data_IF_177679984279
#
_entry.id   IF_177679984279
#
_cell.length_a   1.000
_cell.length_b   1.000
_cell.length_c   1.000
_cell.angle_alpha   90.00
_cell.angle_beta   90.00
_cell.angle_gamma   90.00
#
_symmetry.space_group_name_H-M   'P 1'
#
loop_
_entity.id
_entity.type
_entity.pdbx_description
1 polymer ?
#
# COMPACT_ATOMS: atom_id res chain seq x y z
N UNK A 1 -18.92 10.13 -9.31
CA UNK A 1 -17.57 10.78 -8.90
C UNK A 1 -16.80 10.09 -8.70
N UNK A 2 -15.81 10.40 -9.19
CA UNK A 2 -14.39 9.76 -9.83
C UNK A 2 -13.95 8.66 -8.31
N UNK A 3 -14.01 7.89 -8.32
CA UNK A 3 -13.75 6.89 -6.82
C UNK A 3 -12.32 6.70 -6.96
N UNK A 4 -11.51 7.50 -6.82
CA UNK A 4 -9.96 7.58 -7.27
C UNK A 4 -9.68 6.99 -5.73
N UNK A 5 -8.67 5.60 -6.92
CA UNK A 5 -8.39 4.76 -5.35
C UNK A 5 -7.51 5.27 -4.67
N UNK A 6 -7.95 5.15 -3.05
CA UNK A 6 -7.03 4.97 -1.95
C UNK A 6 -5.35 4.96 -2.33
N UNK A 7 -4.89 6.10 -2.18
CA UNK A 7 -3.27 5.92 -2.31
C UNK A 7 -3.10 5.80 -3.90
N UNK A 8 -3.60 6.38 -4.78
CA UNK A 8 -3.28 6.59 -5.93
C UNK A 8 -2.39 7.82 -6.31
N UNK A 9 -1.17 7.35 -7.10
CA UNK A 9 -0.22 8.47 -7.32
C UNK A 9 -0.68 10.06 -7.46
N UNK A 10 -0.45 10.75 -6.78
CA UNK A 10 -0.90 12.27 -7.48
C UNK A 10 0.35 12.98 -8.50
N UNK A 11 -0.08 13.41 -9.59
CA UNK A 11 1.22 14.47 -10.19
C UNK A 11 0.98 15.55 -9.62
N UNK A 12 2.34 15.94 -8.91
CA UNK A 12 2.72 17.66 -8.16
C UNK A 12 3.69 17.93 -8.56
N UNK A 13 4.10 19.46 -8.55
CA UNK A 13 5.39 20.02 -8.55
C UNK A 13 5.92 20.50 -7.07
N UNK A 14 5.50 19.82 -6.37
CA UNK A 14 5.82 20.29 -4.80
C UNK A 14 7.51 19.80 -4.69
N UNK A 15 8.61 20.13 -3.76
CA UNK A 15 9.53 20.02 -3.07
C UNK A 15 9.57 18.64 -2.93
N UNK A 16 8.31 17.76 -2.18
CA UNK A 16 8.41 16.19 -2.40
C UNK A 16 8.16 15.25 -3.51
N UNK A 17 7.46 15.68 -4.29
CA UNK A 17 7.45 15.64 -5.65
C UNK A 17 9.02 15.49 -6.24
N UNK A 18 9.88 16.53 -6.57
CA UNK A 18 11.15 16.62 -6.70
C UNK A 18 12.14 15.81 -6.42
N UNK A 19 11.95 15.65 -4.88
CA UNK A 19 13.16 14.73 -4.01
C UNK A 19 13.09 13.46 -5.24
N UNK A 20 14.36 12.36 -4.72
CA UNK A 20 14.90 11.19 -5.41
C UNK A 20 13.92 10.54 -4.84
N UNK A 21 13.91 9.42 -5.32
CA UNK A 21 12.91 8.59 -4.84
C UNK A 21 13.65 7.40 -3.45
N UNK A 22 15.05 7.33 -3.28
CA UNK A 22 15.98 6.40 -2.51
C UNK A 22 15.62 7.39 -1.22
N UNK A 23 15.54 8.88 -1.16
CA UNK A 23 15.85 9.70 0.22
C UNK A 23 14.18 9.79 0.56
N UNK A 24 12.94 9.83 -0.11
CA UNK A 24 11.90 9.80 0.25
C UNK A 24 11.08 8.44 1.00
N UNK A 25 12.09 7.27 0.75
CA UNK A 25 11.84 5.68 0.81
C UNK A 25 12.53 5.54 2.55
N UNK A 26 13.97 6.49 2.39
CA UNK A 26 14.57 6.64 3.62
C UNK A 26 13.79 7.48 4.94
N UNK A 27 13.10 8.24 4.46
CA UNK A 27 12.24 9.47 5.08
C UNK A 27 11.75 8.66 5.12
N UNK A 28 10.62 7.86 4.49
CA UNK A 28 9.56 7.15 5.46
C UNK A 28 10.23 5.97 6.46
N UNK A 29 11.11 5.57 6.29
CA UNK A 29 11.54 4.51 7.30
C UNK A 29 12.14 5.14 8.60
N UNK A 30 12.71 6.70 8.09
CA UNK A 30 13.78 7.22 9.16
C UNK A 30 12.41 8.19 9.86
N UNK A 31 11.50 8.41 9.64
CA UNK A 31 10.31 8.93 10.54
C UNK A 31 9.17 8.15 11.16
N UNK A 32 9.24 7.19 10.88
CA UNK A 32 8.52 5.74 11.10
C UNK A 32 9.29 5.40 12.50
N UNK A 33 10.31 4.97 12.33
CA UNK A 33 11.73 5.02 13.70
C UNK A 33 11.49 5.59 14.47
N UNK A 34 11.79 7.14 14.18
CA UNK A 34 11.75 7.84 14.90
C UNK A 34 10.42 8.18 15.96
N UNK A 35 8.75 8.21 15.48
CA UNK A 35 7.87 7.86 15.87
C UNK A 35 7.77 6.45 16.89
N UNK A 36 8.22 5.51 16.71
CA UNK A 36 8.62 4.41 17.49
C UNK A 36 9.07 4.79 18.77
N UNK A 37 10.86 5.17 18.60
CA UNK A 37 11.38 5.78 19.49
C UNK A 37 11.67 6.55 20.73
N UNK A 38 10.34 7.27 20.26
CA UNK A 38 10.22 8.77 20.69
C UNK A 38 8.71 8.76 21.06
N UNK A 39 8.11 7.75 21.99
CA UNK A 39 6.60 8.27 21.98
C UNK A 39 6.42 8.89 22.66
N UNK A 40 6.95 9.85 23.47
CA UNK A 40 6.31 11.04 24.48
C UNK A 40 6.58 12.38 23.09
N UNK A 41 6.97 12.18 21.93
CA UNK A 41 7.07 13.61 21.01
C UNK A 41 5.70 13.26 20.17
N UNK A 42 4.89 12.06 19.98
CA UNK A 42 3.96 11.80 18.93
C UNK A 42 2.79 13.19 18.89
N UNK A 43 2.29 13.69 19.75
CA UNK A 43 1.88 15.26 19.53
C UNK A 43 2.39 16.34 18.83
N UNK A 44 3.67 16.00 18.99
CA UNK A 44 4.54 17.09 17.78
C UNK A 44 4.77 16.50 16.34
N UNK A 45 4.78 15.10 16.32
CA UNK A 45 5.01 14.57 15.35
C UNK A 45 3.61 14.82 14.22
N UNK A 46 2.60 14.44 15.08
CA UNK A 46 0.94 14.62 14.35
C UNK A 46 0.84 16.16 14.28
N UNK A 47 1.25 17.35 14.96
CA UNK A 47 1.09 18.61 14.03
C UNK A 47 2.08 18.58 12.73
N UNK A 48 3.28 18.33 13.09
CA UNK A 48 4.33 18.54 12.08
C UNK A 48 3.89 18.00 11.03
N UNK A 49 3.08 16.85 10.94
CA UNK A 49 2.80 15.69 9.83
C UNK A 49 2.02 16.93 9.08
N UNK A 50 0.42 17.07 9.86
CA UNK A 50 -0.06 18.12 8.94
C UNK A 50 -0.04 19.31 8.31
N UNK A 51 0.87 20.17 9.24
CA UNK A 51 1.50 21.21 8.31
C UNK A 51 2.51 21.01 7.32
N UNK A 52 3.23 20.13 7.23
CA UNK A 52 3.82 19.76 6.48
C UNK A 52 3.26 19.12 4.75
N UNK A 53 2.17 18.23 5.14
CA UNK A 53 1.26 17.86 4.42
C UNK A 53 0.22 19.36 3.57
N UNK A 54 0.19 20.05 4.61
CA UNK A 54 -0.42 21.18 3.97
C UNK A 54 0.56 22.38 3.12
N UNK A 55 2.04 22.24 3.52
CA UNK A 55 2.93 22.93 2.29
C UNK A 55 3.20 22.11 1.18
N UNK A 56 3.09 20.77 1.21
CA UNK A 56 2.93 20.41 0.17
C UNK A 56 1.90 20.41 -1.05
N UNK A 57 0.70 21.20 -0.62
CA UNK A 57 0.04 21.39 -1.31
C UNK A 57 -1.50 20.41 -0.95
N UNK A 58 -1.34 19.24 0.28
CA UNK A 58 -2.58 18.29 0.48
C UNK A 58 -3.72 19.26 1.03
N UNK A 59 -4.92 18.86 0.36
CA UNK A 59 -6.12 19.34 1.15
C UNK A 59 -6.52 18.87 2.85
N UNK A 60 -7.11 19.41 3.90
CA UNK A 60 -7.45 18.91 5.11
C UNK A 60 -8.07 17.82 4.99
N UNK A 61 -9.40 18.17 4.00
CA UNK A 61 -10.50 17.22 3.64
C UNK A 61 -9.62 15.83 2.76
N UNK A 62 -8.47 15.87 2.16
CA UNK A 62 -7.83 14.71 1.58
C UNK A 62 -7.20 13.89 2.30
N UNK A 63 -6.69 14.78 3.66
CA UNK A 63 -5.99 14.09 4.79
C UNK A 63 -7.01 13.16 5.42
N UNK A 64 -8.24 13.82 5.86
CA UNK A 64 -9.42 13.40 6.32
C UNK A 64 -10.11 12.52 5.61
N UNK A 65 -9.71 12.52 4.40
CA UNK A 65 -10.06 10.95 3.48
C UNK A 65 -9.33 9.65 3.50
N UNK A 66 -7.58 10.09 3.56
CA UNK A 66 -7.31 9.00 3.98
C UNK A 66 -7.02 8.42 4.79
N UNK A 67 -7.56 9.24 6.03
CA UNK A 67 -8.00 8.78 7.46
C UNK A 67 -8.97 7.46 7.76
N UNK A 68 -9.74 8.12 6.85
CA UNK A 68 -11.04 6.66 6.55
C UNK A 68 -11.18 5.36 7.22
N UNK A 69 -10.09 5.01 6.12
CA UNK A 69 -9.38 3.30 6.71
C UNK A 69 -9.21 2.76 7.83
N UNK A 70 -8.51 4.10 8.33
CA UNK A 70 -8.27 3.52 9.58
C UNK A 70 -9.24 3.57 10.96
N UNK A 71 -10.22 4.59 10.89
CA UNK A 71 -11.37 5.08 12.10
C UNK A 71 -12.04 2.89 12.37
N UNK A 72 -12.19 2.00 11.73
CA UNK A 72 -12.26 1.19 11.97
C UNK A 72 -11.28 0.43 13.23
N UNK A 73 -9.74 0.63 12.68
CA UNK A 73 -9.30 0.20 14.09
C UNK A 73 -8.86 1.02 15.23
N UNK A 74 -9.07 2.22 15.05
CA UNK A 74 -9.16 2.97 16.29
C UNK A 74 -10.38 2.78 17.34
N UNK A 75 -12.03 2.85 16.45
CA UNK A 75 -13.03 2.45 17.39
C UNK A 75 -12.72 0.99 17.57
N UNK A 76 -12.21 -0.52 17.36
CA UNK A 76 -11.89 -1.41 17.84
C UNK A 76 -11.10 -1.12 19.09
N UNK A 77 -10.30 -0.15 18.95
CA UNK A 77 -8.64 0.17 20.08
C UNK A 77 -9.61 0.38 21.19
N UNK A 78 -10.52 1.58 20.66
CA UNK A 78 -11.64 2.06 21.97
C UNK A 78 -12.33 0.68 22.96
N UNK A 79 -12.90 0.19 21.48
CA UNK A 79 -13.67 -0.89 22.24
C UNK A 79 -13.03 -1.81 23.12
N UNK A 80 -11.46 -1.95 22.90
CA UNK A 80 -11.08 -2.99 24.05
C UNK A 80 -10.39 -2.53 25.00
N UNK A 81 -10.05 -1.43 24.62
CA UNK A 81 -9.80 -0.64 26.37
C UNK A 81 -11.08 0.13 27.05
N UNK A 82 -12.14 0.01 26.56
CA UNK A 82 -13.12 0.06 27.45
C UNK A 82 -13.65 -1.50 28.09
N UNK A 83 -13.51 -2.52 27.60
CA UNK A 83 -13.51 -3.67 27.66
C UNK A 83 -12.77 -4.08 28.59
N UNK A 84 -11.23 -3.62 28.66
CA UNK A 84 -10.02 -3.49 29.46
C UNK A 84 -10.29 -3.13 31.05
N UNK A 85 -11.25 -1.76 31.06
CA UNK A 85 -11.26 -1.32 32.09
C UNK A 85 -12.41 -1.89 32.70
N UNK A 86 -13.56 -2.48 32.08
CA UNK A 86 -14.61 -2.89 32.83
C UNK A 86 -14.10 -4.75 33.58
N UNK A 87 -13.02 -5.18 32.96
CA UNK A 87 -12.51 -6.02 34.27
C UNK A 87 -11.72 -6.15 34.48
N UNK A 88 -11.67 -4.79 35.23
CA UNK A 88 -10.89 -4.25 36.04
C UNK A 88 -9.20 -3.94 35.80
N UNK A 89 -8.73 -4.36 34.81
CA UNK A 89 -7.16 -4.33 34.55
C UNK A 89 -6.90 -3.10 34.70
N UNK A 90 -5.57 -2.43 35.15
CA UNK A 90 -4.84 -1.50 35.00
C UNK A 90 -4.55 -0.87 33.72
N UNK A 91 -5.79 -0.13 33.45
CA UNK A 91 -5.61 0.72 31.50
C UNK A 91 -5.33 2.31 31.64
N UNK A 92 -4.21 2.72 31.49
CA UNK A 92 -4.01 3.98 31.35
C UNK A 92 -4.63 4.38 29.91
N UNK A 93 -5.69 5.51 30.08
CA UNK A 93 -6.36 6.27 29.01
C UNK A 93 -5.26 7.02 28.70
N UNK A 94 -3.94 7.63 28.97
CA UNK A 94 -3.08 8.06 28.07
C UNK A 94 -2.21 7.24 27.18
N UNK A 95 -2.01 6.03 27.79
CA UNK A 95 -1.34 4.85 26.47
C UNK A 95 -1.75 4.83 25.25
N UNK A 96 -3.64 4.67 25.10
CA UNK A 96 -5.04 4.35 24.35
C UNK A 96 -4.56 5.49 23.30
N UNK A 97 -4.44 7.05 24.06
CA UNK A 97 -4.49 8.16 23.51
C UNK A 97 -3.43 8.33 22.42
N UNK A 98 -2.19 7.90 22.97
CA UNK A 98 -0.53 7.65 22.44
C UNK A 98 -0.75 6.88 21.08
N UNK A 99 -1.17 5.59 21.74
CA UNK A 99 -1.83 4.23 20.27
C UNK A 99 -2.55 5.27 19.13
N UNK A 100 -3.54 5.63 19.05
CA UNK A 100 -4.34 6.14 18.38
C UNK A 100 -3.88 7.40 17.69
N UNK A 101 -2.67 8.42 18.38
CA UNK A 101 -2.15 9.01 17.70
C UNK A 101 -0.98 8.68 16.99
N UNK A 102 -0.39 7.97 17.30
CA UNK A 102 0.96 7.34 16.67
C UNK A 102 0.39 6.36 15.06
N UNK A 103 -1.01 6.23 15.11
CA UNK A 103 -1.65 4.99 14.36
C UNK A 103 -2.01 6.16 13.36
N UNK A 104 -2.77 7.22 13.10
CA UNK A 104 -3.02 8.44 12.45
C UNK A 104 -1.58 9.54 12.03
N UNK A 105 -0.48 9.22 13.02
CA UNK A 105 0.65 9.65 12.44
C UNK A 105 1.34 8.85 11.35
N UNK A 106 1.39 7.75 11.63
CA UNK A 106 1.91 6.46 10.76
C UNK A 106 1.09 6.66 9.16
N UNK A 107 -0.25 6.39 9.14
CA UNK A 107 -1.53 6.65 8.03
C UNK A 107 -1.15 8.08 7.35
N UNK A 108 -0.30 9.49 8.05
CA UNK A 108 -0.17 10.10 7.55
C UNK A 108 0.53 10.24 6.75
N UNK A 109 2.02 9.74 7.55
CA UNK A 109 3.14 9.78 6.70
C UNK A 109 3.28 8.46 5.33
N UNK A 110 2.59 7.63 5.57
CA UNK A 110 2.29 6.23 4.47
C UNK A 110 1.53 6.93 3.16
N UNK A 111 0.29 7.87 3.55
CA UNK A 111 -0.50 8.60 2.58
C UNK A 111 0.37 9.83 1.62
N UNK A 112 1.38 10.79 2.52
CA UNK A 112 2.14 11.46 1.95
C UNK A 112 3.46 10.58 1.01
N UNK A 113 4.02 9.85 1.05
CA UNK A 113 4.77 9.14 1.02
C UNK A 113 3.69 8.48 -0.40
N UNK A 114 2.65 7.45 -0.67
CA UNK A 114 2.19 7.03 -1.71
C UNK A 114 2.07 7.78 -2.71
N UNK A 115 0.73 9.29 -2.31
CA UNK A 115 0.10 10.49 -3.11
C UNK A 115 1.43 10.99 -3.39
N UNK A 116 3.05 10.47 -3.32
CA UNK A 116 3.65 11.88 -3.68
C UNK A 116 5.03 10.87 -4.54
N UNK A 117 4.68 9.73 -4.52
CA UNK A 117 5.66 8.73 -5.04
C UNK A 117 4.97 8.03 -6.00
N UNK A 118 5.52 7.66 -7.10
CA UNK A 118 4.63 6.44 -8.70
C UNK A 118 5.50 5.29 -8.33
N UNK A 119 4.19 4.18 -8.45
CA UNK A 119 4.60 2.73 -8.23
C UNK A 119 6.08 2.67 -9.12
N UNK A 120 6.16 3.17 -10.48
CA UNK A 120 7.49 3.02 -10.98
C UNK A 120 8.75 3.92 -10.62
N UNK A 121 8.75 4.68 -9.99
CA UNK A 121 9.65 5.51 -8.86
C UNK A 121 10.26 4.58 -8.31
N UNK A 122 9.53 3.68 -6.98
CA UNK A 122 9.72 2.61 -6.38
C UNK A 122 9.96 1.39 -7.05
N UNK A 123 9.53 1.01 -7.87
CA UNK A 123 10.30 -0.16 -8.60
C UNK A 123 11.66 0.17 -8.48
N UNK A 124 12.02 1.40 -9.17
CA UNK A 124 13.64 1.76 -9.96
C UNK A 124 14.49 1.85 -8.65
N UNK A 125 13.75 1.91 -7.79
CA UNK A 125 14.82 2.44 -6.34
C UNK A 125 14.82 1.17 -5.78
N UNK A 126 14.04 0.32 -5.52
CA UNK A 126 14.09 -1.17 -5.12
C UNK A 126 15.18 -2.32 -6.20
N UNK A 127 14.91 -1.93 -7.47
CA UNK A 127 15.86 -2.37 -8.11
C UNK A 127 17.62 -2.43 -8.06
N UNK A 128 17.61 -0.43 -7.51
CA UNK A 128 19.13 0.22 -7.54
C UNK A 128 19.47 -0.44 -6.44
N UNK A 129 18.61 -0.77 -5.27
CA UNK A 129 19.15 -1.45 -4.02
C UNK A 129 19.31 -2.89 -3.73
N UNK A 130 18.98 -3.51 -4.26
CA UNK A 130 18.58 -4.65 -4.56
C UNK A 130 19.68 -5.82 -5.15
N UNK A 131 19.80 -6.77 -4.98
CA UNK A 131 21.40 -7.63 -5.84
C UNK A 131 20.48 -7.92 -7.06
N UNK A 132 21.51 -7.75 -8.10
CA UNK A 132 21.18 -8.05 -9.29
C UNK A 132 20.04 -8.95 -10.04
N UNK A 133 20.32 -10.41 -9.39
CA UNK A 133 18.89 -11.34 -9.15
C UNK A 133 17.84 -11.09 -8.76
N UNK A 134 17.52 -10.25 -7.67
CA UNK A 134 16.63 -10.13 -6.96
C UNK A 134 16.06 -8.96 -7.84
N UNK A 135 16.42 -8.26 -8.45
CA UNK A 135 15.89 -6.49 -9.06
C UNK A 135 15.12 -7.48 -10.46
N UNK A 136 16.04 -8.36 -11.41
CA UNK A 136 15.81 -9.14 -12.25
C UNK A 136 14.49 -10.21 -11.89
N UNK A 137 14.18 -10.86 -10.87
CA UNK A 137 12.82 -11.41 -10.79
C UNK A 137 11.99 -10.61 -10.27
N UNK A 138 12.15 -9.52 -9.55
CA UNK A 138 11.35 -8.42 -9.07
C UNK A 138 10.41 -7.72 -10.51
N UNK A 139 11.29 -6.92 -11.46
CA UNK A 139 11.06 -6.64 -12.76
C UNK A 139 10.41 -7.97 -13.08
N UNK A 140 10.25 -8.85 -13.29
CA UNK A 140 9.55 -9.99 -14.09
C UNK A 140 8.08 -10.20 -13.39
N UNK A 141 8.61 -10.22 -12.35
CA UNK A 141 6.86 -10.27 -11.00
C UNK A 141 6.44 -9.04 -11.48
N UNK A 142 6.64 -7.65 -11.48
CA UNK A 142 5.82 -6.48 -11.99
C UNK A 142 5.39 -6.44 -13.17
N UNK A 143 6.19 -7.32 -14.44
CA UNK A 143 5.68 -7.13 -15.61
C UNK A 143 4.19 -8.47 -15.64
N UNK A 144 4.17 -9.83 -14.92
CA UNK A 144 3.83 -10.56 -14.82
C UNK A 144 2.36 -10.26 -14.30
N UNK A 145 2.13 -9.20 -12.95
CA UNK A 145 0.64 -8.94 -12.88
C UNK A 145 -0.57 -8.39 -13.97
N UNK A 146 0.32 -7.32 -14.97
CA UNK A 146 -1.05 -6.85 -15.69
C UNK A 146 -1.06 -8.35 -16.89
N UNK A 147 -0.33 -9.36 -16.84
CA UNK A 147 -0.59 -10.41 -17.81
C UNK A 147 -1.21 -11.28 -16.84
N UNK A 148 -1.57 -11.50 -15.44
CA UNK A 148 -2.29 -12.33 -14.67
C UNK A 148 -3.69 -11.30 -14.59
N UNK A 149 -3.45 -10.06 -14.65
CA UNK A 149 -5.05 -9.36 -14.58
C UNK A 149 -5.71 -9.72 -16.33
N UNK A 150 -5.05 -9.86 -17.22
CA UNK A 150 -5.56 -10.06 -18.49
C UNK A 150 -5.95 -11.22 -18.53
N UNK A 151 -5.14 -12.21 -18.37
CA UNK A 151 -5.88 -13.47 -17.96
C UNK A 151 -7.05 -13.96 -17.39
N UNK A 152 -7.34 -13.64 -16.12
CA UNK A 152 -8.36 -13.80 -15.13
C UNK A 152 -9.54 -12.83 -15.80
N UNK A 153 -9.35 -11.81 -16.57
CA UNK A 153 -10.31 -10.75 -16.84
C UNK A 153 -11.01 -11.49 -17.92
N UNK A 154 -9.80 -12.53 -19.17
CA UNK A 154 -10.71 -13.08 -20.21
C UNK A 154 -11.36 -14.38 -19.57
N UNK A 155 -10.70 -15.06 -18.46
CA UNK A 155 -11.42 -16.10 -17.76
C UNK A 155 -12.86 -15.83 -17.03
N UNK A 156 -12.95 -14.36 -16.85
CA UNK A 156 -14.14 -14.07 -16.08
C UNK A 156 -15.33 -13.99 -17.47
N UNK A 157 -14.75 -13.25 -18.64
CA UNK A 157 -15.71 -12.97 -19.42
C UNK A 157 -16.44 -14.22 -19.81
N UNK A 158 -15.32 -15.59 -20.19
CA UNK A 158 -15.79 -16.40 -20.74
C UNK A 158 -16.50 -17.16 -19.75
N UNK A 159 -16.33 -16.79 -18.56
CA UNK A 159 -17.44 -17.83 -17.16
C UNK A 159 -18.56 -17.13 -17.64
N UNK A 160 -18.77 -15.47 -17.78
CA UNK A 160 -20.16 -14.59 -18.28
C UNK A 160 -20.84 -15.60 -19.19
N UNK A 161 -20.18 -15.45 -20.49
CA UNK A 161 -20.54 -15.92 -21.76
C UNK A 161 -21.22 -17.71 -21.90
N UNK A 162 -20.81 -18.34 -20.63
CA UNK A 162 -21.35 -19.41 -20.02
C UNK A 162 -22.48 -19.80 -19.29
N UNK A 163 -23.43 -18.50 -18.73
CA UNK A 163 -24.09 -18.07 -17.98
C UNK A 163 -24.05 -17.99 -16.39
N UNK A 164 -22.16 -18.34 -16.51
CA UNK A 164 -21.90 -18.33 -14.94
C UNK A 164 -22.09 -17.08 -14.04
N UNK A 165 -22.51 -17.61 -12.72
CA UNK A 165 -22.88 -16.38 -11.63
C UNK A 165 -22.31 -16.21 -11.19
N UNK A 166 -21.78 -14.90 -10.15
CA UNK A 166 -20.87 -14.31 -9.38
C UNK A 166 -21.28 -15.37 -7.58
N UNK A 167 -20.31 -16.52 -7.95
CA UNK A 167 -20.23 -17.16 -6.60
C UNK A 167 -19.18 -17.65 -6.04
N UNK A 168 -19.01 -18.02 -5.27
CA UNK A 168 -17.35 -18.96 -4.38
C UNK A 168 -17.40 -19.73 -5.11
N UNK A 169 -18.24 -20.64 -6.06
CA UNK A 169 -17.65 -21.65 -6.87
C UNK A 169 -17.32 -21.74 -8.27
N UNK A 170 -17.07 -20.00 -8.52
CA UNK A 170 -16.96 -19.74 -9.52
C UNK A 170 -14.89 -19.39 -9.51
N UNK A 171 -14.80 -18.98 -8.26
CA UNK A 171 -13.25 -18.83 -7.65
C UNK A 171 -13.00 -20.52 -7.63
N UNK A 172 -13.45 -20.70 -7.26
CA UNK A 172 -12.70 -22.06 -6.78
C UNK A 172 -12.62 -23.45 -8.31
N UNK A 173 -13.72 -22.81 -9.54
CA UNK A 173 -13.21 -23.42 -10.49
C UNK A 173 -12.69 -22.64 -11.55
N UNK A 174 -12.42 -21.38 -11.43
CA UNK A 174 -11.36 -21.05 -12.31
C UNK A 174 -10.17 -20.87 -11.83
N UNK A 175 -10.18 -20.89 -10.60
CA UNK A 175 -8.60 -20.75 -9.54
C UNK A 175 -7.75 -21.83 -10.31
N UNK A 176 -7.72 -22.91 -10.61
CA UNK A 176 -6.99 -24.06 -11.34
C UNK A 176 -6.73 -23.81 -12.65
N UNK A 177 -7.19 -23.39 -13.38
CA UNK A 177 -7.55 -22.67 -14.75
C UNK A 177 -6.46 -21.80 -14.84
N UNK A 178 -6.44 -20.43 -14.00
CA UNK A 178 -5.87 -19.68 -13.78
C UNK A 178 -4.32 -19.77 -13.75
N UNK A 179 -4.14 -20.62 -12.81
CA UNK A 179 -2.47 -21.46 -12.40
C UNK A 179 -2.47 -21.76 -13.53
N UNK A 180 -3.08 -22.92 -13.99
CA UNK A 180 -2.14 -23.67 -15.57
C UNK A 180 -2.05 -22.44 -16.74
N UNK A 181 -2.89 -21.45 -17.01
CA UNK A 181 -2.73 -20.75 -18.11
C UNK A 181 -1.66 -19.72 -18.08
N UNK A 182 -1.34 -19.55 -16.45
CA UNK A 182 -0.04 -18.59 -15.55
C UNK A 182 0.76 -19.67 -16.23
N UNK A 183 0.90 -20.40 -15.78
CA UNK A 183 2.24 -20.90 -15.97
C UNK A 183 2.52 -21.34 -17.14
N UNK A 184 1.65 -21.41 -17.96
CA UNK A 184 1.88 -22.05 -19.42
C UNK A 184 2.48 -20.63 -19.81
N UNK A 185 2.14 -19.33 -19.61
CA UNK A 185 2.72 -17.98 -20.51
C UNK A 185 3.83 -17.93 -19.79
N UNK A 186 3.99 -18.16 -18.32
CA UNK A 186 5.37 -18.47 -18.03
C UNK A 186 6.52 -19.20 -18.76
N UNK A 187 5.98 -20.12 -18.70
CA UNK A 187 7.31 -21.15 -20.09
C UNK A 187 7.61 -20.47 -21.18
N UNK A 188 6.47 -19.94 -22.10
CA UNK A 188 6.58 -19.63 -23.14
C UNK A 188 7.21 -18.33 -23.31
N UNK A 189 7.26 -17.70 -22.28
CA UNK A 189 7.91 -16.49 -21.90
C UNK A 189 10.00 -16.50 -21.56
N UNK A 190 9.65 -17.79 -20.53
CA UNK A 190 11.35 -18.22 -20.65
C UNK A 190 11.56 -18.53 -21.83
N UNK A 191 11.27 -19.89 -22.75
CA UNK A 191 11.84 -20.26 -24.31
C UNK A 191 11.90 -18.68 -25.22
N UNK A 192 11.07 -17.96 -24.94
CA UNK A 192 11.18 -16.65 -26.03
C UNK A 192 12.39 -15.61 -25.42
N UNK A 193 12.63 -15.86 -23.97
CA UNK A 193 14.36 -15.10 -23.67
C UNK A 193 15.43 -16.03 -24.04
N UNK A 194 15.64 -17.32 -23.43
CA UNK A 194 16.16 -17.91 -23.88
C UNK A 194 16.71 -17.96 -25.90
N UNK A 195 15.52 -18.05 -26.70
CA UNK A 195 15.90 -18.23 -27.85
C UNK A 195 16.52 -16.17 -28.07
N UNK A 196 16.56 -15.71 -27.04
CA UNK A 196 17.08 -14.17 -27.67
C UNK A 196 18.35 -14.32 -26.84
N UNK A 197 19.05 -15.15 -26.38
CA UNK A 197 20.29 -14.93 -25.47
C UNK A 197 21.61 -15.43 -26.39
N UNK A 198 20.79 -16.78 -26.94
CA UNK A 198 21.65 -16.81 -28.22
C UNK A 198 21.62 -16.14 -29.41
#
# INVERSE_FOLDING_TARGET
>A
MDIRPLFSYRRGTSFLHRMSPPLKLFFLFGFTALIFFFPNYVLFYSVFFIFFARFIGFSFLEQLRDLKPILPYCLLLVSLHVFSVLIKTESSIKDLVFLILKLICLMQISSLFFNTTSSLQLKETLEKNLPFKVAVLFSLFLFFIPILFSIWTKLDYSWKARGGKKSLLKIFKLFPIFISESLYKGQKLMYALRNRSE
#
